data_IF_161036088486
#
_entry.id   IF_161036088486
#
_cell.length_a   1.000
_cell.length_b   1.000
_cell.length_c   1.000
_cell.angle_alpha   90.00
_cell.angle_beta   90.00
_cell.angle_gamma   90.00
#
_symmetry.space_group_name_H-M   'P 1'
#
loop_
_entity.id
_entity.type
_entity.pdbx_description
1 polymer ?
#
# COMPACT_ATOMS: atom_id res chain seq x y z
N UNK A 1 -5.24 -10.90 -5.92
CA UNK A 1 -4.24 -12.01 -5.62
C UNK A 1 -4.80 -12.65 -4.45
N UNK A 2 -4.20 -12.10 -3.05
CA UNK A 2 -4.47 -12.75 -1.95
C UNK A 2 -6.12 -13.36 -1.79
N UNK A 3 -7.19 -12.02 -2.18
CA UNK A 3 -8.56 -12.74 -2.26
C UNK A 3 -9.10 -13.61 -3.25
N UNK A 4 -8.21 -13.74 -4.15
CA UNK A 4 -8.76 -14.41 -5.51
C UNK A 4 -8.12 -16.30 -4.87
N UNK A 5 -7.00 -16.25 -4.50
CA UNK A 5 -6.22 -17.21 -3.58
C UNK A 5 -7.68 -17.92 -2.45
N UNK A 6 -8.19 -17.40 -1.76
CA UNK A 6 -9.08 -17.53 -0.79
C UNK A 6 -10.24 -18.43 -1.73
N UNK A 7 -10.44 -17.56 -2.30
CA UNK A 7 -11.75 -17.77 -3.43
C UNK A 7 -11.85 -19.09 -4.47
N UNK A 8 -10.06 -19.24 -4.79
CA UNK A 8 -10.06 -20.69 -5.28
C UNK A 8 -10.08 -21.95 -4.68
N UNK A 9 -9.31 -21.79 -3.42
CA UNK A 9 -9.57 -22.78 -2.20
C UNK A 9 -10.89 -22.97 -1.77
N UNK A 10 -12.21 -22.33 -1.89
CA UNK A 10 -13.05 -22.31 -1.78
C UNK A 10 -13.63 -23.10 -2.49
N UNK A 11 -13.53 -22.54 -3.74
CA UNK A 11 -14.07 -24.00 -5.09
C UNK A 11 -13.67 -25.69 -4.51
N UNK A 12 -12.03 -25.09 -4.52
CA UNK A 12 -11.84 -26.79 -4.18
C UNK A 12 -12.30 -27.20 -3.14
N UNK A 13 -12.99 -26.57 -1.78
CA UNK A 13 -13.47 -26.94 -0.68
C UNK A 13 -15.09 -27.63 -1.28
N UNK A 14 -15.66 -27.02 -2.20
CA UNK A 14 -17.10 -27.29 -2.78
C UNK A 14 -16.54 -28.54 -3.60
N UNK A 15 -15.79 -28.62 -4.12
CA UNK A 15 -15.59 -30.19 -4.78
C UNK A 15 -15.28 -31.41 -4.06
N UNK A 16 -14.37 -31.02 -2.91
CA UNK A 16 -14.45 -31.58 -2.00
C UNK A 16 -15.24 -32.62 -1.52
N UNK A 17 -16.38 -31.48 -0.89
CA UNK A 17 -17.89 -31.90 -0.02
C UNK A 17 -18.59 -32.57 -0.76
N UNK A 18 -18.93 -32.12 -2.35
CA UNK A 18 -19.83 -32.98 -3.45
C UNK A 18 -18.92 -34.17 -3.49
N UNK A 19 -17.77 -34.23 -3.39
CA UNK A 19 -17.22 -35.88 -3.97
C UNK A 19 -17.09 -36.76 -2.73
N UNK A 20 -16.99 -36.42 -1.32
CA UNK A 20 -17.77 -37.04 -0.28
C UNK A 20 -19.06 -37.05 -0.02
N UNK A 21 -19.55 -36.09 -0.38
CA UNK A 21 -21.18 -36.51 -0.66
C UNK A 21 -21.86 -37.78 -1.19
N UNK A 22 -21.16 -37.94 -2.67
CA UNK A 22 -21.34 -39.22 -3.31
C UNK A 22 -20.43 -39.98 -2.80
N UNK A 23 -19.63 -39.93 -2.29
CA UNK A 23 -19.16 -41.76 -2.00
C UNK A 23 -19.86 -42.01 -0.57
N UNK A 24 -20.26 -41.19 0.25
CA UNK A 24 -20.93 -41.06 1.04
C UNK A 24 -22.85 -41.96 0.54
N UNK A 25 -23.10 -41.47 -0.53
CA UNK A 25 -24.29 -41.87 -0.99
C UNK A 25 -23.94 -43.23 -1.69
N UNK A 26 -23.15 -43.82 -2.27
CA UNK A 26 -22.75 -44.90 -2.74
C UNK A 26 -22.52 -46.04 -1.92
N UNK A 27 -21.96 -45.72 -0.57
CA UNK A 27 -21.81 -46.48 0.62
C UNK A 27 -22.86 -47.14 0.71
N UNK A 28 -23.75 -46.23 1.14
CA UNK A 28 -25.40 -46.85 0.88
C UNK A 28 -26.09 -47.70 0.19
N UNK A 29 -25.73 -47.85 -0.80
CA UNK A 29 -26.23 -48.59 -2.38
C UNK A 29 -26.77 -50.35 -1.39
N UNK A 30 -27.73 -50.76 -1.94
CA UNK A 30 -27.77 -51.88 -1.95
C UNK A 30 -27.72 -52.97 -2.60
N UNK A 31 -27.16 -52.85 -3.50
CA UNK A 31 -25.98 -53.90 -4.41
C UNK A 31 -25.63 -54.79 -3.93
N UNK A 32 -25.50 -56.12 -4.38
CA UNK A 32 -24.55 -57.17 -3.65
C UNK A 32 -24.95 -57.33 -2.38
N UNK A 33 -26.29 -57.15 -1.72
CA UNK A 33 -26.63 -57.42 -0.41
C UNK A 33 -26.92 -59.02 0.09
N UNK A 34 -27.18 -59.64 -0.96
CA UNK A 34 -27.42 -60.75 -0.82
C UNK A 34 -26.35 -62.05 -0.57
N UNK A 35 -25.64 -61.05 -1.02
CA UNK A 35 -24.00 -61.97 -0.99
C UNK A 35 -24.12 -62.62 0.39
N UNK A 36 -23.58 -63.68 0.94
CA UNK A 36 -23.17 -64.48 2.33
C UNK A 36 -22.05 -64.88 2.60
N UNK A 37 -21.34 -65.52 3.76
CA UNK A 37 -20.18 -65.80 4.19
C UNK A 37 -19.19 -64.52 4.13
N UNK A 38 -18.10 -65.02 4.28
CA UNK A 38 -16.62 -64.34 3.89
C UNK A 38 -16.76 -63.29 3.10
N UNK A 39 -16.85 -63.40 1.83
CA UNK A 39 -17.16 -62.87 0.77
C UNK A 39 -18.47 -61.81 0.94
N UNK A 40 -19.16 -61.71 1.64
CA UNK A 40 -20.35 -60.87 1.81
C UNK A 40 -19.57 -59.91 2.82
N UNK A 41 -19.45 -60.46 3.99
CA UNK A 41 -18.60 -59.75 5.05
C UNK A 41 -17.46 -58.93 4.64
N UNK A 42 -16.46 -58.97 3.68
CA UNK A 42 -15.55 -58.72 2.67
C UNK A 42 -16.19 -57.20 1.98
N UNK A 43 -17.30 -57.78 1.00
CA UNK A 43 -18.23 -56.76 0.19
C UNK A 43 -18.65 -55.70 0.80
N UNK A 44 -19.65 -56.10 2.30
CA UNK A 44 -19.77 -55.12 2.88
C UNK A 44 -18.65 -54.00 3.49
N UNK A 45 -17.71 -54.68 3.84
CA UNK A 45 -16.91 -53.79 4.31
C UNK A 45 -15.89 -53.11 3.10
N UNK A 46 -15.75 -53.30 1.84
CA UNK A 46 -15.77 -52.52 1.06
C UNK A 46 -16.57 -50.84 1.03
N UNK A 47 -18.32 -51.36 1.42
CA UNK A 47 -18.90 -50.42 1.45
C UNK A 47 -18.76 -49.20 2.59
N UNK A 48 -18.61 -50.13 3.88
CA UNK A 48 -17.91 -49.20 4.71
C UNK A 48 -16.34 -48.10 4.59
N UNK A 49 -15.79 -49.28 3.92
CA UNK A 49 -14.34 -48.07 3.74
C UNK A 49 -14.78 -47.17 2.67
N UNK A 50 -15.72 -46.82 1.77
CA UNK A 50 -16.37 -46.08 0.75
C UNK A 50 -16.76 -44.45 1.93
N UNK A 51 -17.79 -45.32 2.76
CA UNK A 51 -18.25 -43.88 3.94
C UNK A 51 -16.84 -43.72 4.79
N UNK A 52 -16.10 -44.27 5.19
CA UNK A 52 -14.88 -43.99 5.85
C UNK A 52 -13.89 -42.53 5.05
N UNK A 53 -14.11 -43.42 3.54
CA UNK A 53 -13.16 -42.28 2.85
C UNK A 53 -14.08 -41.00 2.67
N UNK A 54 -15.45 -41.01 2.38
CA UNK A 54 -16.25 -39.93 2.67
C UNK A 54 -15.96 -38.77 3.93
N UNK A 55 -15.96 -39.49 5.07
CA UNK A 55 -15.51 -38.81 6.19
C UNK A 55 -14.04 -38.25 5.98
N UNK A 56 -13.43 -38.93 5.71
CA UNK A 56 -11.60 -38.30 5.62
C UNK A 56 -11.97 -36.60 4.61
N UNK A 57 -12.55 -36.95 3.52
CA UNK A 57 -13.01 -35.76 2.39
C UNK A 57 -13.13 -34.82 2.90
N UNK A 58 -14.42 -35.33 3.93
CA UNK A 58 -15.16 -33.91 4.58
C UNK A 58 -14.36 -33.12 5.81
N UNK A 59 -13.55 -34.36 6.57
CA UNK A 59 -12.59 -33.32 7.74
C UNK A 59 -11.53 -32.41 7.01
N UNK A 60 -11.33 -33.19 5.48
CA UNK A 60 -10.14 -32.10 4.82
C UNK A 60 -10.73 -30.89 4.35
N UNK A 61 -12.20 -31.35 3.63
CA UNK A 61 -12.72 -29.81 3.11
C UNK A 61 -13.01 -29.10 4.71
N UNK A 62 -13.37 -29.18 5.89
CA UNK A 62 -13.50 -28.40 6.96
C UNK A 62 -12.19 -27.94 7.16
N UNK A 63 -10.92 -28.71 6.84
CA UNK A 63 -9.96 -28.42 7.70
C UNK A 63 -9.17 -27.10 6.33
N UNK A 64 -9.40 -27.17 5.06
CA UNK A 64 -8.63 -26.35 4.25
C UNK A 64 -9.91 -25.18 4.46
N UNK A 65 -10.86 -25.04 5.16
CA UNK A 65 -11.69 -24.28 5.53
C UNK A 65 -10.78 -22.89 6.46
N UNK A 66 -10.87 -24.30 7.47
CA UNK A 66 -10.35 -23.09 8.46
C UNK A 66 -8.90 -22.34 8.77
N UNK A 67 -8.30 -23.48 8.27
CA UNK A 67 -6.65 -23.58 8.44
C UNK A 67 -5.82 -22.60 7.07
N UNK A 68 -7.14 -22.69 6.07
CA UNK A 68 -6.64 -21.97 4.74
C UNK A 68 -7.15 -20.91 3.98
N UNK A 69 -8.34 -21.01 3.79
CA UNK A 69 -9.48 -20.37 3.07
C UNK A 69 -9.48 -18.98 4.33
N UNK A 70 -10.40 -19.17 4.85
CA UNK A 70 -10.37 -17.86 6.21
C UNK A 70 -9.89 -17.20 6.44
N UNK A 71 -7.70 -17.70 6.82
CA UNK A 71 -6.60 -16.48 7.09
C UNK A 71 -6.41 -16.28 5.96
N UNK A 72 -6.36 -16.62 4.75
CA UNK A 72 -5.99 -16.03 3.34
C UNK A 72 -6.96 -14.90 3.34
N UNK A 73 -8.54 -15.24 2.83
CA UNK A 73 -9.18 -14.19 3.38
C UNK A 73 -9.37 -12.84 4.42
N UNK A 74 -8.93 -12.98 5.44
CA UNK A 74 -9.34 -12.16 6.45
C UNK A 74 -7.95 -11.10 7.36
N UNK A 75 -6.73 -12.13 6.20
CA UNK A 75 -5.41 -11.41 7.04
C UNK A 75 -5.75 -9.46 6.78
N UNK A 76 -6.06 -8.78 7.41
CA UNK A 76 -5.19 -7.43 7.02
C UNK A 76 -6.63 -6.84 6.39
N UNK A 77 -7.89 -6.69 6.81
CA UNK A 77 -8.79 -6.60 6.48
C UNK A 77 -9.45 -5.32 6.66
N UNK A 78 -8.28 -4.12 7.05
CA UNK A 78 -8.43 -2.68 7.07
C UNK A 78 -6.96 -2.38 5.98
N UNK A 79 -6.36 -3.25 5.30
CA UNK A 79 -5.53 -2.47 4.43
C UNK A 79 -5.91 -1.76 3.82
N UNK A 80 -6.79 -2.28 3.02
CA UNK A 80 -7.51 -0.68 1.81
C UNK A 80 -7.73 0.44 2.69
N UNK A 81 -8.11 0.01 3.96
CA UNK A 81 -8.28 2.16 4.17
C UNK A 81 -7.12 2.60 4.34
N UNK A 82 -5.97 1.76 5.27
CA UNK A 82 -4.89 1.91 5.92
C UNK A 82 -4.02 2.80 4.56
N UNK A 83 -3.70 1.78 3.35
CA UNK A 83 -3.13 2.37 2.44
C UNK A 83 -3.30 3.68 1.71
N UNK A 84 -4.67 3.98 1.90
CA UNK A 84 -5.81 5.19 1.04
C UNK A 84 -5.46 6.14 2.26
N UNK A 85 -4.87 6.15 3.91
CA UNK A 85 -4.59 7.49 4.96
C UNK A 85 -2.99 7.38 4.39
N UNK A 86 -2.26 6.68 4.35
CA UNK A 86 -1.20 6.40 3.73
C UNK A 86 -0.42 7.14 2.63
N UNK A 87 -1.11 7.13 1.26
CA UNK A 87 -1.07 7.31 0.11
C UNK A 87 -1.46 8.98 0.12
N UNK A 88 -2.90 9.44 1.28
CA UNK A 88 -2.91 10.52 1.60
C UNK A 88 -2.14 11.60 2.39
N UNK A 89 -1.40 11.07 3.08
CA UNK A 89 -0.56 11.85 4.02
C UNK A 89 0.91 11.95 3.19
N UNK A 90 1.33 11.31 2.01
CA UNK A 90 2.09 11.54 1.05
C UNK A 90 1.82 12.58 0.17
N UNK A 91 0.65 12.53 -0.12
CA UNK A 91 0.19 13.36 -1.11
C UNK A 91 0.20 15.06 -0.44
N UNK A 92 0.13 15.22 0.65
CA UNK A 92 -0.42 16.33 1.62
C UNK A 92 1.12 16.99 1.64
N UNK A 93 2.08 16.01 1.71
CA UNK A 93 3.74 16.53 2.26
C UNK A 93 3.77 17.45 0.72
N UNK A 94 3.98 16.32 -0.70
CA UNK A 94 4.33 16.56 -2.09
C UNK A 94 3.50 18.09 -1.90
N UNK A 95 2.33 17.98 -1.79
CA UNK A 95 1.38 19.27 -1.82
C UNK A 95 2.27 20.72 -1.14
N UNK A 96 2.37 20.45 0.19
CA UNK A 96 3.25 21.19 0.80
C UNK A 96 4.73 22.19 -0.13
N UNK A 97 5.56 20.95 0.03
CA UNK A 97 6.38 21.10 -1.44
C UNK A 97 6.10 22.13 -2.60
N UNK A 98 5.28 21.94 -3.01
CA UNK A 98 4.87 22.49 -4.47
C UNK A 98 4.71 24.07 -4.03
N UNK A 99 3.45 24.03 -2.91
CA UNK A 99 3.42 25.06 -2.23
C UNK A 99 4.95 26.26 -1.96
N UNK A 100 5.88 25.70 -1.32
CA UNK A 100 6.92 26.20 -0.77
C UNK A 100 7.85 26.64 -1.76
N UNK A 101 7.42 25.43 -2.93
CA UNK A 101 7.94 25.77 -4.21
C UNK A 101 7.94 26.77 -5.01
N UNK A 102 6.13 27.33 -5.11
CA UNK A 102 5.74 28.17 -5.71
C UNK A 102 6.21 29.74 -4.55
N UNK A 103 6.43 29.46 -3.65
CA UNK A 103 6.99 30.64 -3.00
C UNK A 103 8.06 30.71 -3.19
N UNK A 104 9.00 30.18 -3.24
CA UNK A 104 10.32 30.32 -3.43
C UNK A 104 10.39 31.57 -5.21
N UNK A 105 9.98 31.00 -6.03
CA UNK A 105 9.77 31.35 -7.43
C UNK A 105 9.32 33.02 -7.40
N UNK A 106 8.52 32.92 -6.61
CA UNK A 106 7.97 34.63 -6.51
C UNK A 106 9.06 35.69 -6.18
N UNK A 107 9.80 34.83 -4.81
CA UNK A 107 10.24 35.73 -4.16
C UNK A 107 11.73 35.64 -4.75
N UNK A 108 11.94 34.67 -6.23
CA UNK A 108 13.29 35.13 -6.66
C UNK A 108 12.79 36.12 -7.84
N UNK A 109 11.83 35.99 -8.84
CA UNK A 109 11.38 37.09 -9.61
C UNK A 109 11.10 38.31 -8.55
N UNK A 110 10.74 38.65 -7.46
CA UNK A 110 10.71 40.13 -6.67
C UNK A 110 12.19 40.27 -6.71
N UNK A 111 13.01 39.22 -6.52
CA UNK A 111 14.73 40.03 -6.09
C UNK A 111 15.10 40.34 -7.61
N UNK A 112 14.86 39.55 -8.48
CA UNK A 112 15.39 39.87 -9.83
C UNK A 112 14.72 41.28 -10.34
N UNK A 113 13.65 41.79 -10.16
CA UNK A 113 12.67 43.25 -10.03
C UNK A 113 13.75 44.14 -9.47
N UNK A 114 13.78 43.59 -8.35
CA UNK A 114 14.36 44.88 -7.19
C UNK A 114 15.76 44.72 -7.37
N UNK A 115 16.90 44.21 -7.87
CA UNK A 115 17.96 44.29 -8.41
C UNK A 115 18.08 45.31 -9.65
N UNK A 116 17.14 44.87 -10.60
CA UNK A 116 16.95 45.74 -11.89
C UNK A 116 16.76 47.68 -11.24
N UNK A 117 16.04 47.65 -10.09
CA UNK A 117 15.62 48.81 -9.76
C UNK A 117 16.75 49.32 -9.07
N UNK A 118 17.58 48.98 -8.57
CA UNK A 118 18.69 49.21 -7.52
C UNK A 118 20.09 49.67 -8.78
N UNK A 119 20.21 49.00 -10.11
CA UNK A 119 20.97 48.97 -11.04
C UNK A 119 21.11 49.98 -11.82
N UNK A 120 19.45 50.23 -12.34
CA UNK A 120 18.90 51.39 -13.46
C UNK A 120 19.08 53.11 -12.05
N UNK A 121 18.69 52.75 -11.05
CA UNK A 121 19.05 54.04 -10.24
C UNK A 121 20.75 54.22 -9.91
N UNK A 122 21.47 53.12 -9.89
CA UNK A 122 22.63 53.81 -9.94
C UNK A 122 23.44 53.66 -10.69
N UNK A 123 23.00 53.58 -12.33
CA UNK A 123 23.21 54.28 -13.55
C UNK A 123 22.99 55.33 -13.27
N UNK A 124 21.24 56.21 -13.12
CA UNK A 124 21.19 57.70 -12.86
C UNK A 124 21.63 58.52 -11.88
N UNK A 125 22.58 57.89 -10.90
CA UNK A 125 23.50 58.98 -10.08
C UNK A 125 24.98 58.75 -11.24
N UNK A 126 25.56 58.24 -12.05
CA UNK A 126 26.55 58.38 -12.82
C UNK A 126 26.53 59.37 -13.48
N UNK A 127 25.15 59.67 -14.04
CA UNK A 127 24.34 60.85 -15.44
C UNK A 127 24.51 61.80 -14.15
N UNK A 128 23.46 62.18 -12.92
CA UNK A 128 23.59 63.31 -12.68
C UNK A 128 23.39 63.04 -11.25
N UNK A 129 24.40 63.57 -10.46
CA UNK A 129 24.85 63.89 -9.04
C UNK A 129 23.93 64.74 -8.46
N UNK A 130 22.73 64.12 -7.43
CA UNK A 130 21.64 65.12 -6.99
C UNK A 130 21.54 64.15 -4.75
N UNK A 131 21.38 64.43 -3.84
CA UNK A 131 21.22 64.13 -2.70
C UNK A 131 19.93 63.45 -3.11
N UNK A 132 18.81 63.93 -3.73
CA UNK A 132 17.54 63.18 -3.81
C UNK A 132 18.07 61.68 -4.59
N UNK A 133 19.14 61.78 -5.03
CA UNK A 133 19.33 60.41 -6.30
C UNK A 133 20.29 59.65 -5.25
N UNK A 134 21.16 59.98 -4.74
CA UNK A 134 21.40 58.92 -3.06
C UNK A 134 20.86 58.59 -2.31
N UNK A 135 19.53 59.28 -1.64
CA UNK A 135 18.39 58.93 -1.20
C UNK A 135 17.74 57.57 -1.69
N UNK A 136 17.41 57.95 -3.07
CA UNK A 136 16.84 56.76 -3.39
C UNK A 136 17.39 55.81 -3.91
N UNK A 137 19.25 55.88 -4.10
CA UNK A 137 19.38 54.18 -4.28
C UNK A 137 19.82 53.47 -2.79
N UNK A 138 20.13 54.24 -1.34
CA UNK A 138 19.81 53.99 -0.04
C UNK A 138 18.15 53.08 -0.08
N UNK A 139 17.34 53.68 -0.51
CA UNK A 139 16.11 53.18 -0.52
C UNK A 139 16.14 51.72 -1.24
N UNK A 140 16.10 52.23 -2.70
CA UNK A 140 16.24 50.56 -3.41
C UNK A 140 17.26 49.76 -2.95
N UNK A 141 18.59 50.20 -2.48
CA UNK A 141 18.89 49.20 -1.89
C UNK A 141 18.92 48.48 -0.60
N UNK A 142 17.84 48.94 0.61
CA UNK A 142 17.07 48.77 0.95
C UNK A 142 16.36 47.44 0.80
N UNK A 143 15.41 48.17 0.14
CA UNK A 143 14.20 46.87 -0.50
C UNK A 143 14.48 45.68 -1.17
N UNK A 144 16.16 45.60 -1.73
CA UNK A 144 16.13 44.18 -2.41
C UNK A 144 17.46 43.34 -1.54
N UNK A 145 17.79 44.00 -0.19
CA UNK A 145 18.55 43.10 0.72
C UNK A 145 17.10 42.37 1.71
N UNK A 146 15.77 43.54 2.22
CA UNK A 146 15.07 42.86 2.38
C UNK A 146 14.21 41.75 1.46
N UNK A 147 14.20 41.78 0.21
CA UNK A 147 13.50 40.67 -0.73
C UNK A 147 14.32 39.48 -0.86
N UNK A 148 16.11 40.24 -0.25
CA UNK A 148 16.74 38.98 -0.38
C UNK A 148 16.75 38.22 0.50
N UNK A 149 16.37 38.63 1.85
CA UNK A 149 16.25 37.76 3.16
C UNK A 149 14.66 36.77 2.89
N UNK A 150 13.72 37.27 2.24
CA UNK A 150 12.49 36.60 1.89
C UNK A 150 13.09 36.01 1.67
N UNK A 151 13.92 35.80 0.41
CA UNK A 151 13.76 34.65 -0.52
C UNK A 151 14.78 33.55 0.42
N UNK A 152 15.10 34.37 1.29
CA UNK A 152 16.33 33.01 2.20
C UNK A 152 15.28 32.37 2.67
N UNK A 153 14.46 33.10 3.49
CA UNK A 153 13.72 32.51 4.14
C UNK A 153 12.18 31.43 3.62
N UNK A 154 12.25 32.16 2.37
CA UNK A 154 11.32 30.93 1.48
C UNK A 154 12.26 29.47 0.90
N UNK A 155 13.35 29.69 0.62
CA UNK A 155 14.11 28.88 0.22
C UNK A 155 14.56 27.93 1.88
N UNK A 156 14.67 28.13 3.09
CA UNK A 156 14.68 27.43 3.72
C UNK A 156 13.53 26.76 4.15
N UNK A 157 12.57 27.34 4.16
CA UNK A 157 10.81 26.90 4.47
C UNK A 157 10.80 25.77 3.57
N UNK A 158 10.95 25.77 2.24
CA UNK A 158 11.03 24.77 0.71
C UNK A 158 11.90 23.60 1.53
N UNK A 159 13.31 24.04 1.95
CA UNK A 159 13.74 22.87 2.65
C UNK A 159 13.67 22.02 3.72
N UNK A 160 12.68 22.79 4.97
CA UNK A 160 12.44 21.81 5.77
C UNK A 160 11.22 21.23 5.24
N UNK A 161 10.31 21.53 4.44
CA UNK A 161 9.37 20.54 3.86
C UNK A 161 9.48 19.32 2.74
N UNK A 162 10.74 19.42 2.00
CA UNK A 162 11.42 18.92 2.04
C UNK A 162 12.08 17.32 2.20
N UNK A 163 12.43 17.71 3.60
CA UNK A 163 13.55 16.91 4.43
C UNK A 163 12.44 16.41 5.30
N UNK A 164 11.23 16.69 5.27
CA UNK A 164 10.15 15.90 6.17
C UNK A 164 9.58 15.27 5.27
N UNK A 165 9.58 15.26 4.37
CA UNK A 165 8.67 14.82 3.21
C UNK A 165 9.22 13.48 2.65
N UNK A 166 11.09 14.11 2.84
CA UNK A 166 11.69 13.04 2.19
C UNK A 166 12.02 11.51 3.79
N UNK A 167 11.80 12.07 4.60
CA UNK A 167 11.98 10.90 5.91
C UNK A 167 10.89 10.41 6.24
N UNK A 168 9.81 11.24 5.91
CA UNK A 168 8.53 9.94 5.68
C UNK A 168 8.09 9.32 4.67
N UNK A 169 8.41 9.42 3.25
CA UNK A 169 8.40 8.75 2.36
C UNK A 169 9.77 7.65 2.66
N UNK A 170 10.79 7.40 2.99
CA UNK A 170 11.86 6.70 3.44
C UNK A 170 11.32 5.53 4.22
N UNK A 171 10.70 5.92 5.41
CA UNK A 171 9.93 5.51 6.93
C UNK A 171 8.62 4.45 6.14
N UNK A 172 7.92 5.15 5.10
CA UNK A 172 6.25 4.49 4.71
C UNK A 172 7.17 3.54 3.55
N UNK A 173 8.34 4.13 2.96
CA UNK A 173 8.62 2.85 1.85
C UNK A 173 8.98 1.37 2.41
N UNK A 174 10.00 1.95 3.82
CA UNK A 174 10.71 0.75 4.61
C UNK A 174 8.91 -0.11 5.27
N UNK A 175 8.39 0.78 5.46
CA UNK A 175 6.87 0.15 6.27
C UNK A 175 6.43 -0.94 5.05
N UNK A 176 6.27 -0.22 3.98
CA UNK A 176 5.61 -1.43 2.52
C UNK A 176 6.41 -2.49 1.90
N UNK A 177 8.03 -2.39 2.23
CA UNK A 177 8.52 -3.50 2.14
C UNK A 177 8.60 -4.57 3.12
N UNK A 178 8.33 -4.00 4.23
CA UNK A 178 8.09 -4.98 5.60
C UNK A 178 6.76 -5.97 5.23
N UNK A 179 5.80 -5.18 5.18
CA UNK A 179 4.59 -5.37 4.63
C UNK A 179 4.34 -6.37 3.34
N UNK A 180 4.74 -6.07 3.20
CA UNK A 180 5.05 -7.18 1.65
C UNK A 180 5.57 -8.35 1.61
N UNK A 181 7.20 -8.13 2.83
CA UNK A 181 7.84 -9.64 2.79
C UNK A 181 6.72 -10.84 3.88
N UNK A 182 5.62 -9.77 5.14
CA UNK A 182 4.93 -10.35 5.18
C UNK A 182 3.91 -11.05 5.18
N UNK A 183 3.38 -10.31 3.77
CA UNK A 183 2.44 -11.08 2.92
C UNK A 183 2.82 -12.11 2.17
N UNK A 184 3.75 -12.39 1.58
CA UNK A 184 4.50 -13.39 1.19
C UNK A 184 4.95 -13.94 1.82
N UNK A 185 5.20 -14.28 3.26
CA UNK A 185 5.50 -15.26 4.48
C UNK A 185 4.18 -15.77 4.89
N UNK A 186 2.71 -14.95 5.19
CA UNK A 186 1.73 -15.81 5.71
C UNK A 186 1.34 -16.87 4.25
N UNK A 187 1.19 -16.44 3.50
CA UNK A 187 0.50 -16.92 2.06
C UNK A 187 1.62 -18.42 1.88
N UNK A 188 3.42 -18.46 1.86
CA UNK A 188 3.71 -19.37 1.75
C UNK A 188 3.68 -20.11 3.20
N UNK A 189 3.58 -19.83 4.09
CA UNK A 189 2.80 -20.50 5.51
C UNK A 189 1.66 -21.18 5.13
N UNK A 190 0.41 -20.99 4.69
CA UNK A 190 -1.09 -21.18 4.28
C UNK A 190 -0.76 -22.03 2.81
N UNK A 191 0.06 -21.61 2.35
CA UNK A 191 0.28 -22.86 1.07
C UNK A 191 1.05 -23.86 1.55
N UNK A 192 1.79 -24.26 2.21
CA UNK A 192 2.44 -25.19 2.91
C UNK A 192 1.71 -25.98 4.07
N UNK A 193 0.51 -25.09 4.74
CA UNK A 193 -0.44 -25.83 5.46
C UNK A 193 -1.55 -26.45 4.32
N UNK A 194 -1.40 -26.20 2.85
CA UNK A 194 -2.31 -27.09 1.80
C UNK A 194 -1.88 -28.39 1.93
N UNK A 195 -0.28 -28.39 1.43
CA UNK A 195 0.62 -29.52 1.11
C UNK A 195 0.91 -30.68 2.15
#
# INVERSE_FOLDING_TARGET
MQKEMSEFIQERIKIEEEYAKNLAKLSQNSLAVQVEGSLGEAWAQVKNSLADEAEVHLKFSAKLHSEVEKPLMNFRENFKKDMKKCDHHITDLRKQISNRYASVEKARKALTERQRDLEMKTQQLEIKLSNKTEEDIRKAWRKSTQVGDDLTCCVDLHNQAQSKWFEEMVTTALELEQLEVERVEMIRQHLCQYT
#
